data_IF_429726536995
#
_entry.id   IF_429726536995
#
_cell.length_a   1.000
_cell.length_b   1.000
_cell.length_c   1.000
_cell.angle_alpha   90.00
_cell.angle_beta   90.00
_cell.angle_gamma   90.00
#
_symmetry.space_group_name_H-M   'P 1'
#
loop_
_entity.id
_entity.type
_entity.pdbx_description
1 polymer ?
#
# COMPACT_ATOMS: atom_id res chain seq x y z
N UNK A 1 -12.02 15.03 22.18
CA UNK A 1 -13.72 15.56 22.11
C UNK A 1 -14.23 16.06 20.90
N UNK A 2 -15.07 14.71 20.69
CA UNK A 2 -15.85 14.87 19.72
C UNK A 2 -17.58 15.43 19.91
N UNK A 3 -17.63 16.21 18.62
CA UNK A 3 -18.66 17.20 18.80
C UNK A 3 -19.81 16.85 17.71
N UNK A 4 -20.82 16.02 18.56
CA UNK A 4 -21.80 15.00 17.47
C UNK A 4 -22.26 16.67 16.87
N UNK A 5 -21.98 16.61 15.77
CA UNK A 5 -23.15 17.28 14.69
C UNK A 5 -24.44 16.35 14.41
N UNK A 6 -25.06 16.25 15.25
CA UNK A 6 -26.53 15.56 14.92
C UNK A 6 -27.59 16.23 14.20
N UNK A 7 -27.03 16.76 12.68
CA UNK A 7 -27.72 17.67 11.92
C UNK A 7 -28.56 16.66 11.28
N UNK A 8 -30.22 16.64 12.07
CA UNK A 8 -31.28 15.62 11.72
C UNK A 8 -31.92 16.36 10.50
N UNK A 9 -30.89 15.86 9.31
CA UNK A 9 -32.04 15.63 7.81
C UNK A 9 -33.12 15.44 7.52
N UNK A 10 -33.81 16.05 8.16
CA UNK A 10 -35.23 15.67 7.77
C UNK A 10 -36.00 16.32 6.55
N UNK A 11 -36.26 15.27 5.49
CA UNK A 11 -36.84 15.67 3.73
C UNK A 11 -38.29 15.33 3.89
N UNK A 12 -38.97 16.73 3.77
CA UNK A 12 -40.53 16.35 3.84
C UNK A 12 -40.30 16.02 2.02
N UNK A 13 -41.55 15.30 1.75
CA UNK A 13 -41.47 14.71 0.65
C UNK A 13 -43.78 14.39 0.17
N UNK A 14 -44.05 14.59 -0.72
CA UNK A 14 -45.39 14.02 -0.90
C UNK A 14 -45.30 13.50 -2.47
N UNK A 15 -44.84 12.20 -2.73
CA UNK A 15 -45.35 11.01 -3.59
C UNK A 15 -44.56 10.20 -3.25
N UNK A 16 -45.27 8.72 -3.06
CA UNK A 16 -44.89 7.98 -3.25
C UNK A 16 -46.03 6.74 -2.52
N UNK A 17 -47.20 6.55 -3.77
CA UNK A 17 -48.41 5.27 -3.51
C UNK A 17 -49.40 5.82 -2.33
N UNK A 18 -48.85 6.42 -1.93
CA UNK A 18 -49.60 6.72 0.03
C UNK A 18 -50.16 8.22 -0.75
N UNK A 19 -51.54 8.81 -0.25
CA UNK A 19 -52.10 10.66 -0.52
C UNK A 19 -51.50 10.84 0.67
N UNK A 20 -50.74 11.80 1.05
CA UNK A 20 -50.09 12.27 2.00
C UNK A 20 -48.02 13.14 1.90
N UNK A 21 -48.13 13.88 2.79
CA UNK A 21 -46.80 14.57 3.06
C UNK A 21 -46.15 13.45 3.76
N UNK A 22 -44.79 13.39 3.69
CA UNK A 22 -44.28 12.15 4.31
C UNK A 22 -42.90 12.36 4.01
N UNK A 23 -41.75 12.24 5.10
CA UNK A 23 -40.43 12.51 5.93
C UNK A 23 -39.67 11.44 5.17
N UNK A 24 -38.37 11.36 4.63
CA UNK A 24 -37.90 10.02 4.68
C UNK A 24 -36.80 10.38 5.90
N UNK A 25 -36.04 9.24 6.09
CA UNK A 25 -34.67 9.62 7.36
C UNK A 25 -34.02 9.22 6.20
N UNK A 26 -32.44 9.53 6.90
CA UNK A 26 -31.37 9.37 6.42
C UNK A 26 -31.20 7.67 5.81
N UNK A 27 -31.89 6.90 6.78
CA UNK A 27 -32.06 5.48 6.94
C UNK A 27 -32.55 5.22 5.39
N UNK A 28 -33.61 6.07 4.88
CA UNK A 28 -34.41 5.81 3.65
C UNK A 28 -35.83 5.41 4.66
N UNK A 29 -35.86 5.59 5.43
CA UNK A 29 -37.15 4.79 5.83
C UNK A 29 -37.92 5.72 6.06
N UNK A 30 -39.56 5.61 5.59
CA UNK A 30 -40.90 6.41 4.90
C UNK A 30 -41.80 7.04 5.71
N UNK A 31 -41.68 7.69 6.63
CA UNK A 31 -42.86 8.14 7.48
C UNK A 31 -43.63 9.04 7.49
N UNK A 32 -45.10 8.88 7.36
CA UNK A 32 -46.23 10.14 7.37
C UNK A 32 -46.02 11.11 8.37
N UNK A 33 -46.17 12.09 7.59
CA UNK A 33 -45.68 13.42 8.94
C UNK A 33 -47.32 13.44 9.71
N UNK A 34 -48.38 13.38 8.82
CA UNK A 34 -49.46 13.59 9.54
C UNK A 34 -50.13 12.67 11.26
N UNK A 35 -49.71 11.53 10.33
CA UNK A 35 -49.70 10.15 11.60
C UNK A 35 -48.49 10.89 13.10
N UNK A 36 -47.50 11.39 12.47
CA UNK A 36 -46.11 11.83 13.50
C UNK A 36 -45.82 12.93 13.71
N UNK A 37 -46.93 13.59 13.50
CA UNK A 37 -47.42 14.97 14.41
C UNK A 37 -48.55 15.11 14.38
N UNK A 38 -49.49 14.67 14.51
CA UNK A 38 -51.04 14.35 14.48
C UNK A 38 -51.65 15.97 13.83
N UNK A 39 -51.52 16.13 12.89
CA UNK A 39 -51.78 17.13 11.81
C UNK A 39 -52.83 16.70 10.97
N UNK A 40 -54.07 17.65 10.82
CA UNK A 40 -54.68 17.63 9.80
C UNK A 40 -53.98 17.73 8.13
N UNK A 41 -54.00 16.88 7.13
CA UNK A 41 -53.21 16.76 5.92
C UNK A 41 -54.14 18.59 5.49
N UNK A 42 -54.40 18.94 5.56
CA UNK A 42 -54.99 20.34 5.63
C UNK A 42 -54.01 21.45 5.89
N UNK A 43 -53.49 21.68 6.90
CA UNK A 43 -52.63 22.39 7.55
C UNK A 43 -51.43 21.90 7.08
N UNK A 44 -50.89 20.86 6.66
CA UNK A 44 -49.68 20.58 6.63
C UNK A 44 -49.58 21.27 4.67
N UNK A 45 -50.53 20.86 3.91
CA UNK A 45 -50.73 21.82 2.61
C UNK A 45 -50.39 23.06 2.91
N UNK A 46 -50.75 23.81 3.60
CA UNK A 46 -50.91 25.00 3.69
C UNK A 46 -49.55 25.67 4.35
N UNK A 47 -49.04 25.08 5.33
CA UNK A 47 -47.69 25.21 6.03
C UNK A 47 -46.51 25.09 4.86
N UNK A 48 -46.28 23.88 4.14
CA UNK A 48 -45.79 23.21 3.21
C UNK A 48 -45.88 23.49 1.81
N UNK A 49 -46.77 24.22 1.77
CA UNK A 49 -46.96 23.70 -0.32
C UNK A 49 -47.79 23.19 -0.77
N UNK A 50 -47.54 23.16 -2.18
CA UNK A 50 -47.94 22.16 -3.05
C UNK A 50 -47.18 21.11 -3.30
N UNK A 51 -47.81 19.73 -2.64
CA UNK A 51 -47.03 18.49 -2.70
C UNK A 51 -46.21 18.58 -4.50
N UNK A 52 -46.70 19.17 -5.17
CA UNK A 52 -45.94 18.40 -7.07
C UNK A 52 -44.89 19.12 -7.16
N UNK A 53 -44.53 20.54 -6.23
CA UNK A 53 -43.09 21.29 -6.43
C UNK A 53 -42.06 20.12 -5.50
N UNK A 54 -42.39 19.30 -4.33
CA UNK A 54 -41.37 18.60 -4.02
C UNK A 54 -41.07 17.30 -4.69
N UNK A 55 -39.66 16.91 -4.35
CA UNK A 55 -39.03 16.32 -5.11
C UNK A 55 -39.71 14.60 -4.37
N UNK A 56 -39.43 13.44 -5.48
CA UNK A 56 -39.91 12.09 -5.29
C UNK A 56 -39.06 11.35 -3.85
N UNK A 57 -39.86 10.45 -3.57
CA UNK A 57 -39.60 9.92 -2.06
C UNK A 57 -38.34 8.77 -3.13
N UNK A 58 -38.05 8.79 -3.80
CA UNK A 58 -36.68 7.77 -4.83
C UNK A 58 -35.78 8.71 -5.14
N UNK A 59 -36.22 9.97 -5.44
CA UNK A 59 -35.39 11.16 -5.65
C UNK A 59 -34.36 11.69 -4.85
N UNK A 60 -35.36 11.54 -3.35
CA UNK A 60 -34.64 12.01 -2.08
C UNK A 60 -33.78 10.71 -1.89
N UNK A 61 -34.10 9.95 -1.24
CA UNK A 61 -33.30 8.32 -1.17
C UNK A 61 -31.67 8.18 -1.92
N UNK A 62 -31.95 8.71 -3.89
CA UNK A 62 -30.78 8.64 -4.67
C UNK A 62 -29.83 10.26 -3.97
N UNK A 63 -30.80 11.10 -3.29
CA UNK A 63 -29.80 12.09 -3.04
C UNK A 63 -28.82 12.13 -1.84
N UNK A 64 -29.50 11.45 -1.09
CA UNK A 64 -28.62 10.74 0.20
C UNK A 64 -27.94 9.67 -0.28
N UNK A 65 -27.92 8.88 -1.02
CA UNK A 65 -27.00 7.67 -1.54
C UNK A 65 -25.86 8.73 -2.02
N UNK A 66 -26.09 9.47 -2.63
CA UNK A 66 -24.99 10.15 -3.39
C UNK A 66 -24.18 10.96 -2.59
N UNK A 67 -25.05 11.72 -1.70
CA UNK A 67 -24.10 12.34 -0.58
C UNK A 67 -23.22 11.77 0.28
N UNK A 68 -23.63 10.32 0.85
CA UNK A 68 -23.39 9.50 1.48
C UNK A 68 -22.10 8.92 0.79
N UNK A 69 -21.71 8.19 -0.60
CA UNK A 69 -21.44 8.18 -1.45
C UNK A 69 -19.65 9.40 -1.48
N UNK A 70 -19.82 10.54 -1.23
CA UNK A 70 -19.34 11.48 -2.01
C UNK A 70 -17.80 11.99 -0.32
N UNK A 71 -19.03 11.63 0.97
CA UNK A 71 -18.56 11.74 2.13
C UNK A 71 -17.58 10.16 1.91
N UNK A 72 -17.97 8.76 2.02
CA UNK A 72 -17.15 8.26 2.14
C UNK A 72 -15.79 8.12 0.98
N UNK A 73 -16.26 8.87 0.19
CA UNK A 73 -14.61 9.38 -0.75
C UNK A 73 -14.27 10.09 -0.43
N UNK A 74 -14.08 11.39 0.42
CA UNK A 74 -13.96 12.46 1.30
C UNK A 74 -12.76 11.92 1.98
N UNK A 75 -13.65 10.87 2.82
CA UNK A 75 -12.51 9.96 4.34
C UNK A 75 -11.60 9.10 3.52
N UNK A 76 -11.97 8.20 2.67
CA UNK A 76 -11.08 7.19 2.13
C UNK A 76 -10.09 8.52 1.08
N UNK A 77 -10.22 9.74 0.84
CA UNK A 77 -8.71 10.16 0.26
C UNK A 77 -7.97 10.74 1.42
N UNK A 78 -8.49 11.16 2.32
CA UNK A 78 -8.07 11.77 3.59
C UNK A 78 -7.13 10.65 4.19
N UNK A 79 -7.61 9.16 4.54
CA UNK A 79 -6.72 8.24 4.85
C UNK A 79 -5.99 7.69 3.82
N UNK A 80 -6.08 7.54 2.88
CA UNK A 80 -5.09 7.57 1.79
C UNK A 80 -3.36 8.67 2.01
N UNK A 81 -4.24 10.01 2.13
CA UNK A 81 -3.33 11.37 2.19
C UNK A 81 -2.56 10.85 3.44
N UNK A 82 -3.17 10.62 4.77
CA UNK A 82 -2.11 10.62 5.97
C UNK A 82 -1.83 9.17 6.14
N UNK A 83 -1.83 8.13 5.08
CA UNK A 83 -0.90 7.19 4.55
C UNK A 83 -0.07 7.49 3.81
N UNK A 84 0.08 8.06 2.76
CA UNK A 84 1.27 8.68 2.07
C UNK A 84 2.17 9.68 3.03
N UNK A 85 1.42 9.84 3.88
CA UNK A 85 2.45 10.62 4.94
C UNK A 85 3.57 10.08 5.42
N UNK A 86 2.55 9.06 6.37
CA UNK A 86 3.61 7.86 6.77
C UNK A 86 4.27 7.19 6.00
N UNK A 87 3.74 6.81 4.79
CA UNK A 87 4.90 6.07 4.02
C UNK A 87 6.29 6.93 3.63
N UNK A 88 6.37 8.29 3.54
CA UNK A 88 7.39 9.10 3.17
C UNK A 88 8.60 8.87 3.14
N UNK A 89 8.58 8.99 4.47
CA UNK A 89 9.93 8.26 5.35
C UNK A 89 10.64 6.96 5.13
N UNK A 90 9.55 6.27 5.07
CA UNK A 90 10.00 4.74 5.08
C UNK A 90 10.71 4.80 3.22
N UNK A 91 10.54 5.53 2.28
CA UNK A 91 9.99 5.50 1.61
C UNK A 91 12.05 6.22 0.74
N UNK A 92 12.10 6.94 1.46
CA UNK A 92 13.09 7.71 1.66
C UNK A 92 14.19 6.90 2.25
N UNK A 93 13.79 6.08 3.57
CA UNK A 93 14.92 5.51 3.90
C UNK A 93 15.26 4.30 2.89
N UNK A 94 14.39 3.70 2.17
CA UNK A 94 14.25 2.75 0.95
C UNK A 94 15.23 3.13 0.24
N UNK A 95 15.47 4.45 -0.34
CA UNK A 95 16.45 5.06 -0.87
C UNK A 95 17.82 5.36 -0.81
N UNK A 96 17.56 5.91 0.62
CA UNK A 96 19.14 5.67 1.48
C UNK A 96 19.59 4.23 1.48
N UNK A 97 19.12 3.28 2.13
CA UNK A 97 19.27 1.68 2.07
C UNK A 97 19.61 1.43 0.93
N UNK A 98 19.49 1.53 -0.26
CA UNK A 98 19.16 1.11 -1.49
C UNK A 98 20.66 1.67 -2.07
N UNK A 99 20.66 3.02 -2.00
CA UNK A 99 22.23 3.75 -2.30
C UNK A 99 23.64 3.21 -1.70
N UNK A 100 23.54 2.53 -0.27
CA UNK A 100 24.08 2.53 0.71
C UNK A 100 24.56 1.44 0.44
N UNK A 101 23.70 0.25 -0.08
CA UNK A 101 23.88 -1.42 0.35
C UNK A 101 24.47 -1.51 -1.43
N UNK A 102 24.43 -0.30 -2.61
CA UNK A 102 25.25 -0.02 -3.62
C UNK A 102 26.40 0.02 -3.29
N UNK A 103 26.44 0.56 -2.70
CA UNK A 103 28.27 1.52 -2.72
C UNK A 103 28.75 0.72 -1.63
N UNK A 104 28.50 -0.28 -0.64
CA UNK A 104 29.13 -1.69 0.31
C UNK A 104 29.39 -2.45 -0.86
N UNK A 105 28.52 -2.87 -1.99
CA UNK A 105 28.83 -3.91 -2.67
C UNK A 105 29.91 -3.90 -3.73
N UNK A 106 30.12 -2.32 -4.07
CA UNK A 106 31.36 -1.80 -4.88
C UNK A 106 32.42 -1.92 -4.62
N UNK A 107 31.91 -1.02 -3.07
CA UNK A 107 33.76 -1.02 -2.47
C UNK A 107 34.40 -3.04 -1.64
N UNK A 108 33.10 -3.54 -1.38
CA UNK A 108 33.46 -4.67 -1.26
C UNK A 108 34.58 -5.48 -2.38
N UNK A 109 33.90 -5.21 -3.34
CA UNK A 109 33.94 -6.15 -4.54
C UNK A 109 35.48 -5.43 -5.34
N UNK A 110 35.77 -4.09 -5.30
CA UNK A 110 36.73 -3.46 -5.85
C UNK A 110 38.29 -3.90 -4.60
N UNK A 111 37.78 -3.90 -3.44
CA UNK A 111 38.59 -4.09 -2.42
C UNK A 111 39.41 -5.56 -2.97
N UNK A 112 38.54 -6.45 -2.98
CA UNK A 112 38.63 -8.28 -3.15
C UNK A 112 39.34 -8.08 -4.12
N UNK A 113 38.95 -7.36 -5.22
CA UNK A 113 39.94 -7.02 -6.89
C UNK A 113 41.36 -6.84 -6.43
N UNK A 114 41.49 -5.23 -6.00
CA UNK A 114 42.65 -5.01 -5.04
C UNK A 114 43.84 -6.19 -5.16
N UNK A 115 42.91 -6.66 -3.42
CA UNK A 115 43.81 -7.61 -2.94
C UNK A 115 44.04 -8.85 -3.73
N UNK A 116 42.97 -9.38 -4.74
CA UNK A 116 43.29 -10.87 -5.13
C UNK A 116 44.37 -10.27 -6.30
N UNK A 117 44.86 -9.46 -7.10
CA UNK A 117 46.16 -8.77 -7.48
C UNK A 117 47.17 -8.74 -7.05
N UNK A 118 47.03 -8.46 -6.23
CA UNK A 118 48.37 -8.33 -4.54
C UNK A 118 48.98 -9.72 -4.43
N UNK A 119 47.89 -10.44 -4.06
CA UNK A 119 48.18 -12.31 -3.53
C UNK A 119 48.36 -12.83 -4.22
N UNK A 120 47.74 -12.45 -5.66
CA UNK A 120 48.43 -13.19 -7.36
C UNK A 120 49.69 -12.93 -7.50
N UNK A 121 50.50 -11.88 -7.40
CA UNK A 121 51.26 -11.49 -7.11
C UNK A 121 52.53 -11.84 -6.53
N UNK A 122 52.07 -12.01 -5.28
CA UNK A 122 53.06 -12.79 -4.42
C UNK A 122 53.36 -14.12 -4.28
N UNK A 123 51.78 -14.19 -5.04
CA UNK A 123 52.33 -15.86 -4.76
C UNK A 123 52.83 -16.33 -6.10
N UNK A 124 52.94 -15.84 -7.83
CA UNK A 124 53.76 -15.78 -8.55
C UNK A 124 55.30 -15.46 -8.20
N UNK A 125 55.16 -14.48 -7.39
CA UNK A 125 56.70 -14.04 -6.70
C UNK A 125 57.62 -15.23 -6.28
N UNK A 126 56.99 -15.88 -5.27
CA UNK A 126 57.13 -17.05 -4.54
C UNK A 126 57.87 -18.28 -5.23
N UNK A 127 57.60 -18.56 -6.13
CA UNK A 127 58.21 -19.50 -7.66
C UNK A 127 59.21 -18.23 -8.15
N UNK A 128 60.24 -19.68 -8.15
CA UNK A 128 62.12 -19.20 -8.65
C UNK A 128 61.34 -19.49 -10.18
N UNK A 129 61.93 -18.36 -11.15
CA UNK A 129 62.00 -18.34 -12.64
C UNK A 129 63.31 -18.75 -13.28
N UNK A 130 63.37 -18.88 -14.51
CA UNK A 130 64.80 -19.41 -15.13
C UNK A 130 65.32 -20.58 -14.40
N UNK A 131 66.63 -20.68 -14.54
CA UNK A 131 67.38 -21.93 -13.79
C UNK A 131 67.19 -22.62 -12.79
N UNK A 132 67.02 -21.54 -11.71
CA UNK A 132 66.81 -22.21 -10.57
C UNK A 132 65.31 -22.60 -10.27
N UNK A 133 64.40 -22.36 -11.03
CA UNK A 133 62.96 -23.01 -10.85
C UNK A 133 63.17 -24.27 -12.05
N UNK A 134 64.20 -24.34 -12.78
CA UNK A 134 64.17 -26.21 -13.15
C UNK A 134 64.53 -26.83 -11.93
N UNK A 135 65.97 -26.08 -11.56
CA UNK A 135 66.29 -26.96 -10.07
C UNK A 135 65.51 -27.45 -8.86
N UNK A 136 64.45 -26.25 -8.92
CA UNK A 136 63.22 -26.59 -7.70
C UNK A 136 62.79 -28.08 -8.41
N UNK A 137 62.08 -27.81 -9.52
CA UNK A 137 61.22 -28.82 -10.44
C UNK A 137 62.10 -30.47 -10.08
N UNK A 138 63.31 -30.25 -10.20
CA UNK A 138 64.24 -31.61 -9.70
C UNK A 138 64.27 -32.18 -8.78
N UNK A 139 64.14 -31.25 -7.42
CA UNK A 139 64.46 -31.54 -6.28
C UNK A 139 63.00 -31.43 -5.40
N UNK A 140 61.80 -31.00 -6.36
CA UNK A 140 60.38 -31.07 -6.10
C UNK A 140 59.91 -30.15 -4.84
N UNK A 141 60.86 -29.23 -4.65
CA UNK A 141 60.21 -28.17 -4.35
C UNK A 141 59.50 -27.14 -4.55
N UNK A 142 59.50 -27.46 -6.11
CA UNK A 142 58.23 -26.58 -7.06
C UNK A 142 57.15 -27.07 -6.46
N UNK A 143 56.69 -28.06 -6.33
CA UNK A 143 55.52 -28.56 -6.23
C UNK A 143 55.06 -28.47 -4.73
N UNK A 144 55.99 -28.32 -3.33
CA UNK A 144 55.43 -28.12 -2.34
C UNK A 144 55.37 -26.65 -2.38
N UNK A 145 55.85 -25.85 -3.00
CA UNK A 145 54.97 -24.28 -3.33
C UNK A 145 54.26 -23.85 -3.71
N UNK A 146 53.48 -24.86 -4.90
CA UNK A 146 53.07 -24.64 -5.66
C UNK A 146 51.73 -25.35 -4.90
N UNK A 147 51.51 -26.11 -4.13
CA UNK A 147 50.43 -26.67 -3.44
C UNK A 147 50.41 -25.83 -2.18
N UNK A 148 51.38 -25.29 -1.31
CA UNK A 148 51.23 -23.90 -0.48
C UNK A 148 50.45 -23.25 -1.22
N UNK A 149 50.64 -22.40 -2.37
CA UNK A 149 49.95 -20.98 -2.98
C UNK A 149 48.76 -21.83 -3.17
N UNK A 150 48.12 -22.88 -3.50
CA UNK A 150 46.90 -23.41 -3.94
C UNK A 150 46.15 -23.60 -2.88
N UNK A 151 46.33 -23.88 -1.47
CA UNK A 151 46.02 -23.50 -0.20
C UNK A 151 46.42 -22.45 0.02
N UNK A 152 46.70 -21.33 0.01
CA UNK A 152 46.37 -20.02 0.31
C UNK A 152 45.41 -19.38 -0.76
N UNK A 153 45.80 -19.66 -1.99
CA UNK A 153 44.26 -19.39 -2.97
C UNK A 153 42.90 -19.76 -2.45
N UNK A 154 43.02 -20.79 -1.80
CA UNK A 154 41.42 -21.77 -1.71
C UNK A 154 41.27 -21.22 -0.57
N UNK A 155 41.78 -20.80 0.25
CA UNK A 155 41.30 -20.18 1.95
C UNK A 155 41.17 -18.50 1.66
N UNK A 156 41.60 -17.81 0.83
CA UNK A 156 41.19 -16.32 0.38
C UNK A 156 40.09 -16.85 -0.61
N UNK A 157 39.72 -17.32 -1.32
CA UNK A 157 38.16 -17.59 -1.78
C UNK A 157 37.18 -17.75 -0.76
N UNK A 158 37.79 -18.58 0.33
CA UNK A 158 36.64 -19.16 1.41
C UNK A 158 35.85 -17.69 2.07
N UNK A 159 37.29 -16.60 2.39
CA UNK A 159 37.50 -16.07 3.39
C UNK A 159 36.67 -14.98 2.26
N UNK A 160 36.93 -14.53 1.25
CA UNK A 160 36.26 -13.22 0.20
C UNK A 160 34.86 -13.76 -0.03
N UNK A 161 34.18 -15.35 0.46
CA UNK A 161 32.81 -16.39 0.14
C UNK A 161 32.02 -15.47 1.43
N UNK A 162 33.07 -15.79 2.59
CA UNK A 162 32.37 -15.38 4.04
C UNK A 162 32.24 -14.20 4.29
N UNK A 163 33.26 -13.03 3.74
CA UNK A 163 32.82 -11.43 3.55
C UNK A 163 31.76 -11.52 2.77
N UNK A 164 31.52 -11.71 1.45
CA UNK A 164 30.16 -11.36 0.38
C UNK A 164 28.97 -12.04 1.44
N UNK A 165 29.28 -13.62 1.81
CA UNK A 165 27.73 -14.27 2.78
C UNK A 165 27.18 -12.68 3.71
N UNK A 166 28.16 -12.80 4.84
CA UNK A 166 28.43 -11.73 5.56
C UNK A 166 27.59 -10.53 5.54
N UNK A 167 28.21 -9.54 4.42
CA UNK A 167 26.76 -8.60 3.76
C UNK A 167 26.18 -8.79 3.23
N UNK A 168 25.47 -10.10 2.43
CA UNK A 168 24.18 -9.91 2.52
C UNK A 168 23.28 -9.86 4.01
N UNK A 169 23.63 -11.28 4.54
CA UNK A 169 22.40 -11.45 5.80
C UNK A 169 22.61 -10.17 6.11
N UNK A 170 23.69 -9.04 6.32
CA UNK A 170 23.17 -7.69 7.06
C UNK A 170 22.23 -6.66 6.40
N UNK A 171 22.72 -7.21 4.92
CA UNK A 171 21.71 -6.29 4.06
C UNK A 171 19.90 -6.91 3.96
N UNK A 172 19.93 -8.22 3.81
CA UNK A 172 18.58 -8.75 4.15
C UNK A 172 17.94 -8.63 5.36
N UNK A 173 18.44 -8.66 6.26
CA UNK A 173 18.07 -8.19 8.10
C UNK A 173 17.31 -6.51 7.83
N UNK A 174 18.28 -5.86 7.34
CA UNK A 174 17.62 -4.11 7.46
C UNK A 174 16.80 -3.97 6.59
N UNK A 175 16.88 -4.73 5.05
CA UNK A 175 15.90 -4.91 4.15
C UNK A 175 14.13 -5.36 5.12
N UNK A 176 14.15 -6.73 5.71
CA UNK A 176 13.60 -6.96 6.26
C UNK A 176 12.76 -6.48 7.40
N UNK A 177 13.38 -5.39 8.04
CA UNK A 177 13.24 -4.41 8.85
C UNK A 177 12.14 -3.07 8.59
N UNK A 178 13.01 -3.14 7.37
CA UNK A 178 12.02 -1.94 6.63
C UNK A 178 10.85 -2.20 6.36
N UNK A 179 10.70 -3.46 5.45
CA UNK A 179 9.92 -4.21 4.56
C UNK A 179 8.25 -4.29 5.53
N UNK A 180 8.98 -4.30 6.78
CA UNK A 180 8.21 -5.19 8.40
C UNK A 180 7.11 -3.55 8.36
N UNK A 181 7.72 -2.80 8.50
CA UNK A 181 6.86 -0.93 8.49
C UNK A 181 6.41 -0.76 7.50
N UNK A 182 7.00 -0.80 6.20
CA UNK A 182 5.84 -0.77 5.16
C UNK A 182 4.60 -1.34 5.17
N UNK A 183 4.56 -2.95 5.27
CA UNK A 183 4.01 -3.53 5.59
C UNK A 183 2.58 -3.26 6.80
N UNK A 184 3.29 -2.65 7.78
CA UNK A 184 2.20 -2.13 8.87
C UNK A 184 1.43 -1.21 8.74
N UNK A 185 2.21 -0.14 7.87
CA UNK A 185 1.44 1.06 6.94
C UNK A 185 0.35 0.49 6.35
N UNK A 186 0.88 -0.12 5.36
CA UNK A 186 0.01 -0.43 4.75
C UNK A 186 -1.43 -1.41 5.33
N UNK A 187 -1.12 -2.34 6.00
CA UNK A 187 -2.20 -3.12 6.79
C UNK A 187 -3.04 -1.82 7.13
N UNK A 188 -2.12 -0.92 8.35
CA UNK A 188 -3.16 -0.04 9.36
C UNK A 188 -3.91 0.59 7.55
N UNK A 189 -3.48 1.23 6.94
CA UNK A 189 -4.53 2.18 5.85
C UNK A 189 -5.72 1.00 5.42
N UNK A 190 -5.19 -0.03 5.44
CA UNK A 190 -6.16 -0.92 4.90
C UNK A 190 -7.10 -0.89 5.78
N UNK A 191 -6.89 -1.36 6.92
CA UNK A 191 -7.65 -1.40 8.71
C UNK A 191 -8.44 -0.21 8.86
N UNK A 192 -8.18 0.75 8.69
CA UNK A 192 -8.89 1.91 8.81
C UNK A 192 -10.20 2.48 7.56
N UNK A 193 -9.75 1.84 6.32
CA UNK A 193 -10.93 1.49 5.51
C UNK A 193 -11.89 0.82 5.52
N UNK A 194 -11.23 -0.20 6.03
CA UNK A 194 -12.33 -1.57 6.19
C UNK A 194 -13.44 -1.04 7.49
N UNK A 195 -12.54 -0.71 8.30
CA UNK A 195 -13.54 0.08 9.64
C UNK A 195 -14.17 1.17 9.12
N UNK A 196 -13.81 2.37 8.64
CA UNK A 196 -14.80 3.21 7.77
C UNK A 196 -16.02 2.47 6.71
N UNK A 197 -15.52 1.60 6.23
CA UNK A 197 -17.03 0.55 5.59
C UNK A 197 -17.58 0.08 6.52
N UNK A 198 -16.75 -0.41 7.34
CA UNK A 198 -18.09 -1.70 8.41
C UNK A 198 -18.98 -0.36 9.64
N UNK A 199 -18.55 0.52 10.37
CA UNK A 199 -18.88 1.56 10.51
C UNK A 199 -20.15 2.36 9.82
N UNK A 200 -20.16 2.18 8.54
CA UNK A 200 -20.95 3.03 7.56
C UNK A 200 -22.19 2.20 7.24
N UNK A 201 -21.80 0.83 6.54
CA UNK A 201 -22.74 -0.20 6.21
C UNK A 201 -23.22 -0.89 7.59
N UNK A 202 -22.65 -1.16 8.73
CA UNK A 202 -23.75 -1.92 10.19
C UNK A 202 -24.77 -0.47 10.31
N UNK A 203 -24.75 0.37 9.62
CA UNK A 203 -25.56 1.45 10.44
C UNK A 203 -26.57 1.59 9.15
N UNK A 204 -26.55 1.10 8.33
CA UNK A 204 -27.43 1.57 6.86
C UNK A 204 -28.27 0.21 6.97
N UNK A 205 -29.48 0.19 6.54
CA UNK A 205 -30.46 -1.01 5.85
C UNK A 205 -30.24 -1.62 5.27
N UNK A 206 -30.53 -3.17 5.07
CA UNK A 206 -30.18 -4.17 3.93
C UNK A 206 -30.65 -3.69 2.80
N UNK A 207 -31.66 -2.99 2.64
CA UNK A 207 -32.27 -2.30 0.99
C UNK A 207 -31.12 -1.49 0.68
N UNK A 208 -30.72 -0.68 1.80
CA UNK A 208 -29.60 0.71 0.83
C UNK A 208 -28.56 -0.12 1.14
N UNK A 209 -27.91 -0.99 1.36
CA UNK A 209 -26.83 -1.41 1.24
C UNK A 209 -26.84 -2.03 -0.35
N UNK A 210 -27.68 -2.83 -0.22
CA UNK A 210 -27.91 -3.44 -1.88
C UNK A 210 -27.80 -2.49 -2.79
N UNK A 211 -28.53 -1.13 -2.87
CA UNK A 211 -28.58 -0.09 -3.84
C UNK A 211 -27.02 0.45 -3.62
N UNK A 212 -26.58 0.85 -2.77
CA UNK A 212 -25.07 1.32 -2.68
C UNK A 212 -24.03 0.19 -3.19
N UNK A 213 -24.43 -1.04 -3.30
CA UNK A 213 -23.23 -1.99 -3.47
C UNK A 213 -23.66 -2.18 -5.17
N UNK A 214 -24.60 -1.65 -5.80
CA UNK A 214 -25.07 -1.82 -6.85
C UNK A 214 -24.41 -1.12 -7.71
N UNK A 215 -24.64 0.41 -7.10
CA UNK A 215 -24.60 1.74 -7.52
C UNK A 215 -22.76 1.69 -7.64
N UNK A 216 -22.25 1.02 -6.70
CA UNK A 216 -20.58 0.99 -6.47
C UNK A 216 -20.08 0.17 -8.05
N UNK A 217 -20.79 -1.10 -8.17
CA UNK A 217 -20.45 -1.99 -8.67
C UNK A 217 -20.52 -1.95 -10.49
N UNK A 218 -21.64 -0.77 -10.62
CA UNK A 218 -22.17 0.19 -11.84
C UNK A 218 -21.10 1.21 -12.39
N UNK A 219 -20.73 1.56 -10.97
CA UNK A 219 -19.57 2.96 -11.41
C UNK A 219 -18.13 1.84 -11.28
N UNK A 220 -17.43 0.94 -10.87
CA UNK A 220 -16.50 0.37 -11.30
C UNK A 220 -16.30 -0.22 -12.67
N UNK A 221 -17.47 -0.99 -13.19
CA UNK A 221 -17.65 -1.19 -14.78
C UNK A 221 -17.74 -0.36 -15.42
N UNK A 222 -18.31 0.82 -15.15
CA UNK A 222 -18.37 2.17 -15.62
C UNK A 222 -16.92 2.53 -16.03
N UNK A 223 -16.04 2.66 -14.79
CA UNK A 223 -14.27 2.86 -14.67
C UNK A 223 -13.46 1.88 -15.42
N UNK A 224 -13.90 0.30 -15.41
CA UNK A 224 -13.02 -0.54 -16.20
C UNK A 224 -13.44 -0.53 -17.99
N UNK A 225 -13.83 0.07 -18.31
CA UNK A 225 -13.88 0.75 -19.87
C UNK A 225 -12.33 0.64 -19.90
N UNK A 226 -11.72 -0.10 -20.88
CA UNK A 226 -10.64 -0.16 -21.24
C UNK A 226 -10.16 1.12 -22.07
N UNK A 227 -9.52 2.05 -21.34
CA UNK A 227 -8.67 3.39 -21.45
C UNK A 227 -7.14 2.47 -21.64
N UNK A 228 -6.44 2.33 -23.06
CA UNK A 228 -5.51 1.70 -23.52
C UNK A 228 -4.64 1.50 -22.23
N UNK A 229 -3.81 0.33 -21.83
CA UNK A 229 -2.99 -0.23 -21.43
C UNK A 229 -2.46 0.34 -19.61
N UNK A 230 -2.13 -0.75 -19.03
CA UNK A 230 -1.60 -0.74 -17.70
C UNK A 230 -0.28 -0.75 -18.14
N UNK A 231 0.39 0.91 -17.53
CA UNK A 231 1.55 0.86 -17.14
C UNK A 231 2.38 0.14 -16.05
N UNK A 232 2.96 -1.16 -16.48
CA UNK A 232 4.08 -1.78 -16.11
C UNK A 232 4.78 -0.92 -14.80
N UNK A 233 4.31 -0.87 -13.68
CA UNK A 233 5.22 0.72 -13.11
C UNK A 233 4.90 0.02 -11.24
N UNK A 234 5.35 -1.59 -11.24
CA UNK A 234 5.20 -2.04 -9.71
C UNK A 234 5.70 -3.72 -9.94
N UNK A 235 6.65 -3.71 -10.92
CA UNK A 235 7.58 -4.71 -10.61
C UNK A 235 8.27 -4.37 -9.27
N UNK A 236 7.75 -5.63 -8.21
CA UNK A 236 8.80 -5.51 -7.40
C UNK A 236 9.45 -6.84 -7.44
N UNK A 237 10.18 -7.13 -8.27
CA UNK A 237 11.44 -7.54 -8.06
C UNK A 237 12.72 -6.97 -8.04
N UNK A 238 13.50 -6.60 -6.54
CA UNK A 238 14.24 -6.32 -6.18
C UNK A 238 14.59 -7.19 -4.90
#
# INVERSE_FOLDING_TARGET
>A
MLRPYCSSYFGLHPKGDRRGFVAVDWRGEVYSLSKWLDIKTKALKERLGDPVQLPSVSETIAKTDRQLVEWMQSFTTEIRQNSRIRMEPLLEQKSRIKSRHRDERHNLADTQKQRWQQESADRQAKLNKGLRGLWDRLTGQHSRTKDQSEREAWQALVRDKEQRDSLIQRQLDERQALQRNITHVRHERNNEIEHLKTMIFSALPPEMEARLQEQFEQRQARKKTPSQRPGHDFDLSM
#
